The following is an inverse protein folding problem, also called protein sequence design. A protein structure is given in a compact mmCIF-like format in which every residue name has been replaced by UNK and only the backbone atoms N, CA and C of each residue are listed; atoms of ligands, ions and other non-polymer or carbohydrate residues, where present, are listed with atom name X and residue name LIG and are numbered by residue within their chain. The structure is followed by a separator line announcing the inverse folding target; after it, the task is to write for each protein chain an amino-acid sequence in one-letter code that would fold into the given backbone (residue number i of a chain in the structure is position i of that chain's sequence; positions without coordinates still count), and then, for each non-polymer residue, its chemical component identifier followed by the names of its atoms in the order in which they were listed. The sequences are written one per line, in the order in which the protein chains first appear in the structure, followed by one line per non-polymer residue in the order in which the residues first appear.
data_IF_254577187982
#
_entry.id   IF_254577187982
#
_cell.length_a   1.000
_cell.length_b   1.000
_cell.length_c   1.000
_cell.angle_alpha   90.00
_cell.angle_beta   90.00
_cell.angle_gamma   90.00
#
_symmetry.space_group_name_H-M   'P 1'
#
loop_
_entity.id
_entity.type
_entity.pdbx_description
1 polymer ?
#
# COMPACT_ATOMS: atom_id res chain seq x y z
N UNK A 1 -21.29 2.06 14.99
CA UNK A 1 -21.56 2.40 13.80
C UNK A 1 -20.21 2.04 13.11
N UNK A 2 -19.74 1.63 12.05
CA UNK A 2 -18.53 1.62 11.39
C UNK A 2 -18.23 2.44 10.58
N UNK A 3 -17.50 3.51 11.13
CA UNK A 3 -17.01 4.56 10.56
C UNK A 3 -16.64 4.09 9.00
N UNK A 4 -16.99 4.62 8.11
CA UNK A 4 -16.46 4.10 6.30
C UNK A 4 -15.35 5.23 6.62
N UNK A 5 -14.71 4.82 5.81
CA UNK A 5 -13.20 5.41 5.33
C UNK A 5 -12.34 4.30 4.91
N UNK A 6 -11.35 5.01 3.84
CA UNK A 6 -9.90 4.92 3.33
C UNK A 6 -8.90 5.14 4.00
N UNK A 7 -7.80 4.35 4.16
CA UNK A 7 -6.79 4.52 4.39
C UNK A 7 -5.60 4.49 3.71
N UNK A 8 -4.65 5.10 3.91
CA UNK A 8 -3.21 5.42 3.17
C UNK A 8 -2.13 5.23 4.00
N UNK A 9 -1.63 4.55 3.88
CA UNK A 9 -0.57 4.30 4.49
C UNK A 9 1.55 4.89 4.23
N UNK A 10 2.12 5.52 4.76
CA UNK A 10 3.09 6.35 3.84
C UNK A 10 3.75 7.60 4.02
N UNK A 11 5.24 7.95 3.49
CA UNK A 11 5.20 8.87 3.05
C UNK A 11 4.34 9.66 1.92
N UNK A 12 4.54 11.27 1.53
CA UNK A 12 3.83 12.28 0.50
C UNK A 12 4.69 12.05 -0.86
N UNK A 13 5.84 11.36 -0.83
CA UNK A 13 6.37 11.47 -1.80
C UNK A 13 6.51 11.80 -2.99
N UNK A 14 6.37 12.61 -4.15
CA UNK A 14 5.83 12.55 -5.36
C UNK A 14 5.30 11.55 -6.00
N UNK A 15 6.55 10.35 -5.96
CA UNK A 15 5.79 9.13 -6.96
C UNK A 15 5.15 8.63 -5.74
N UNK A 16 4.57 8.69 -4.66
CA UNK A 16 3.58 7.75 -4.28
C UNK A 16 2.18 8.49 -4.47
N UNK A 17 1.79 9.97 -4.95
CA UNK A 17 0.81 10.28 -6.02
C UNK A 17 0.01 10.34 -5.06
N UNK A 18 -0.02 10.54 -3.90
CA UNK A 18 -0.68 11.23 -2.76
C UNK A 18 -1.66 12.23 -3.16
N UNK A 19 -1.44 13.12 -4.45
CA UNK A 19 -2.25 14.28 -4.81
C UNK A 19 -3.27 12.88 -5.73
N UNK A 20 -3.24 12.38 -6.25
CA UNK A 20 -4.19 11.33 -7.34
C UNK A 20 -5.81 11.31 -6.15
N UNK A 21 -5.13 10.27 -5.31
CA UNK A 21 -6.08 10.04 -3.53
C UNK A 21 -6.43 11.33 -3.16
N UNK A 22 -6.48 12.36 -3.01
CA UNK A 22 -6.56 13.45 -2.90
C UNK A 22 -7.67 14.36 -3.58
N UNK A 23 -7.54 14.06 -4.44
CA UNK A 23 -8.30 14.21 -5.58
C UNK A 23 -9.95 13.66 -5.94
N UNK A 24 -9.55 12.27 -6.30
CA UNK A 24 -10.67 11.41 -6.02
C UNK A 24 -10.85 11.15 -4.99
N UNK A 25 -10.58 11.38 -4.01
CA UNK A 25 -11.39 11.23 -2.32
C UNK A 25 -12.31 12.69 -2.65
N UNK A 26 -11.75 13.79 -2.64
CA UNK A 26 -13.16 15.05 -2.90
C UNK A 26 -14.10 14.43 -3.68
N UNK A 27 -13.78 14.01 -5.45
CA UNK A 27 -14.54 13.91 -5.99
C UNK A 27 -16.12 12.93 -5.30
N UNK A 28 -15.41 11.73 -5.06
CA UNK A 28 -16.04 10.58 -4.44
C UNK A 28 -16.50 11.62 -3.41
N UNK A 29 -16.57 12.33 -2.16
CA UNK A 29 -16.68 12.70 -1.24
C UNK A 29 -16.38 11.43 -0.20
N UNK A 30 -15.43 11.04 -0.66
CA UNK A 30 -14.84 9.74 0.08
C UNK A 30 -14.01 10.37 1.46
N UNK A 31 -14.27 9.62 2.73
CA UNK A 31 -13.49 10.10 3.75
C UNK A 31 -11.56 9.06 3.85
N UNK A 32 -10.76 9.97 3.66
CA UNK A 32 -9.18 9.40 4.10
C UNK A 32 -8.71 9.70 5.19
N UNK A 33 -8.31 8.37 5.41
CA UNK A 33 -6.98 8.69 6.72
C UNK A 33 -5.72 8.49 6.63
N UNK A 34 -4.78 9.37 6.43
CA UNK A 34 -3.45 9.14 6.13
C UNK A 34 -2.73 8.92 7.07
N UNK A 35 -2.05 7.88 6.86
CA UNK A 35 -0.68 7.48 7.77
C UNK A 35 0.21 7.77 8.04
N UNK A 36 1.02 8.12 8.45
CA UNK A 36 3.11 8.29 7.87
C UNK A 36 2.92 9.59 8.82
N UNK A 37 4.37 9.94 8.53
CA UNK A 37 5.33 10.72 9.34
C UNK A 37 4.65 12.24 8.58
N UNK A 38 4.54 13.31 9.26
CA UNK A 38 3.93 14.73 8.79
C UNK A 38 5.24 15.42 8.73
N UNK A 39 6.06 15.60 6.81
CA UNK A 39 7.33 16.01 6.84
C UNK A 39 6.63 17.20 5.63
N UNK A 40 7.63 17.64 4.92
CA UNK A 40 7.52 18.77 3.85
C UNK A 40 6.69 18.63 2.71
N UNK A 41 6.58 17.02 2.36
CA UNK A 41 5.18 16.77 1.08
C UNK A 41 4.09 16.48 1.89
N UNK A 42 3.65 16.44 2.82
CA UNK A 42 2.61 16.68 3.28
C UNK A 42 2.25 17.91 3.52
N UNK A 43 3.17 18.29 4.39
CA UNK A 43 2.72 19.78 4.73
C UNK A 43 2.12 20.81 3.20
N UNK A 44 2.66 20.26 2.18
CA UNK A 44 2.40 21.00 0.58
C UNK A 44 1.13 20.71 -0.07
N UNK A 45 0.44 19.41 0.46
CA UNK A 45 -0.32 18.63 -0.18
C UNK A 45 -1.68 19.35 0.70
N UNK A 46 -1.47 20.15 1.80
CA UNK A 46 -1.97 20.25 2.99
C UNK A 46 -3.30 19.19 3.63
N UNK A 47 -2.51 18.37 4.26
CA UNK A 47 -3.03 17.20 4.58
C UNK A 47 -2.42 16.81 6.12
N UNK A 48 -2.62 16.34 7.04
CA UNK A 48 -2.11 15.95 8.23
C UNK A 48 -2.20 14.80 8.37
N UNK A 49 -1.01 13.77 7.86
CA UNK A 49 -1.33 12.67 8.41
C UNK A 49 -0.93 12.46 10.01
N UNK A 50 -1.74 10.71 10.38
CA UNK A 50 -1.92 10.33 11.95
C UNK A 50 -0.56 9.28 12.12
N UNK A 51 0.31 9.76 13.12
CA UNK A 51 1.40 9.45 13.74
C UNK A 51 0.80 7.91 14.48
N UNK A 52 0.66 6.73 14.13
CA UNK A 52 -0.04 5.49 15.13
C UNK A 52 1.13 4.08 15.39
N UNK A 53 0.57 4.13 16.70
CA UNK A 53 1.67 2.68 16.74
C UNK A 53 1.18 1.34 15.90
N UNK A 54 1.96 0.59 15.87
CA UNK A 54 1.44 -0.88 14.91
C UNK A 54 0.48 -1.30 15.34
N UNK A 55 -0.49 -1.66 16.61
CA UNK A 55 -1.44 -2.12 17.10
C UNK A 55 -2.64 -0.99 16.64
N UNK A 56 -2.37 0.56 16.79
CA UNK A 56 -3.57 0.90 16.21
C UNK A 56 -3.36 0.86 14.33
N UNK A 57 -2.03 1.00 13.95
CA UNK A 57 -2.31 1.00 12.32
C UNK A 57 -2.73 -0.51 12.05
N UNK A 58 -2.31 -1.61 13.12
CA UNK A 58 -3.52 -3.33 12.52
C UNK A 58 -4.86 -2.82 12.70
N UNK A 59 -5.38 -2.30 13.74
CA UNK A 59 -7.04 -1.56 13.84
C UNK A 59 -7.18 -0.97 12.60
N UNK A 60 -6.64 -0.28 12.06
CA UNK A 60 -6.80 0.71 11.09
C UNK A 60 -7.63 -0.37 9.63
N UNK A 61 -6.09 -0.81 9.17
CA UNK A 61 -6.33 -1.97 8.14
C UNK A 61 -7.52 -2.47 8.42
N UNK A 62 -8.13 -3.50 9.67
CA UNK A 62 -8.76 -4.32 9.64
C UNK A 62 -10.62 -3.71 9.73
N UNK A 63 -10.04 -2.43 9.92
CA UNK A 63 -11.58 -1.47 9.95
C UNK A 63 -11.77 -0.62 8.44
N UNK A 64 -11.24 -0.31 7.73
CA UNK A 64 -11.04 0.48 6.28
C UNK A 64 -11.89 -0.04 5.57
N UNK A 65 -12.57 0.36 4.85
CA UNK A 65 -13.12 -0.06 3.53
C UNK A 65 -12.08 -0.40 2.46
N UNK A 66 -11.17 0.06 2.57
CA UNK A 66 -9.80 -0.13 1.23
C UNK A 66 -8.47 0.30 2.01
N UNK A 67 -7.47 -0.11 1.88
CA UNK A 67 -6.23 0.81 1.64
C UNK A 67 -5.98 1.26 0.30
N UNK A 68 -5.92 2.18 -0.03
CA UNK A 68 -5.26 2.97 -1.37
C UNK A 68 -4.06 3.32 -1.40
N UNK A 69 -3.15 3.18 -2.43
CA UNK A 69 -1.64 2.95 -2.83
C UNK A 69 -1.85 3.25 -3.98
N UNK A 70 -1.79 4.47 -4.64
CA UNK A 70 -1.40 5.11 -6.05
C UNK A 70 -0.09 5.37 -6.72
N UNK A 71 0.43 4.52 -6.05
CA UNK A 71 1.81 5.16 -6.51
C UNK A 71 2.13 4.55 -7.69
N UNK A 72 3.00 5.75 -8.56
CA UNK A 72 3.23 6.08 -9.79
C UNK A 72 4.39 4.42 -10.12
N UNK A 73 5.75 4.72 -8.66
CA UNK A 73 6.40 3.45 -9.13
C UNK A 73 6.68 2.83 -7.22
N UNK A 74 7.05 1.87 -7.18
CA UNK A 74 7.22 1.04 -6.50
C UNK A 74 8.43 0.41 -6.08
N UNK A 75 8.83 -0.37 -5.05
CA UNK A 75 9.67 -1.24 -4.71
C UNK A 75 8.65 -2.55 -4.39
N UNK A 76 8.24 -2.85 -2.84
CA UNK A 76 7.61 -3.65 -2.17
C UNK A 76 6.17 -3.81 -1.88
N UNK A 77 6.54 -2.08 -2.04
CA UNK A 77 5.25 -2.07 -1.29
C UNK A 77 4.63 -2.93 -0.05
N UNK A 78 5.45 -2.82 1.14
CA UNK A 78 4.81 -3.52 2.29
C UNK A 78 3.20 -3.49 2.81
N UNK A 79 2.93 -1.79 2.97
CA UNK A 79 1.83 -1.68 3.06
C UNK A 79 0.51 -2.53 2.35
N UNK A 80 0.45 -2.68 1.37
CA UNK A 80 -0.44 -3.17 0.36
C UNK A 80 -0.53 -4.95 1.14
N UNK A 81 0.29 -5.72 1.10
CA UNK A 81 0.64 -6.82 1.67
C UNK A 81 0.28 -6.88 2.88
N UNK A 82 0.22 -5.95 4.13
CA UNK A 82 0.20 -5.76 5.72
C UNK A 82 -1.17 -6.02 5.33
N UNK A 83 -2.23 -4.84 4.23
CA UNK A 83 -3.42 -4.66 4.52
C UNK A 83 -4.31 -6.47 4.31
N UNK A 84 -3.50 -6.97 3.36
CA UNK A 84 -4.37 -7.83 3.19
C UNK A 84 -4.02 -8.85 3.86
N UNK A 85 -3.10 -9.33 4.89
CA UNK A 85 -3.16 -10.28 5.88
C UNK A 85 -3.66 -9.55 6.58
N UNK A 86 -4.19 -8.58 6.86
CA UNK A 86 -5.16 -7.99 7.72
C UNK A 86 -7.18 -8.50 7.19
N UNK A 87 -7.27 -8.85 6.15
CA UNK A 87 -8.33 -8.93 5.03
C UNK A 87 -8.76 -7.56 4.78
N UNK A 88 -8.02 -6.34 5.31
CA UNK A 88 -8.14 -4.86 4.15
C UNK A 88 -8.38 -5.24 2.97
N UNK A 89 -9.25 -5.03 1.58
CA UNK A 89 -9.35 -4.67 0.32
C UNK A 89 -7.68 -3.84 0.45
N UNK A 90 -7.21 -3.92 -1.31
CA UNK A 90 -6.58 -2.71 -1.39
C UNK A 90 -6.45 -2.65 -3.03
N UNK A 91 -6.98 -1.17 -3.09
CA UNK A 91 -6.79 -0.48 -4.64
C UNK A 91 -5.28 0.15 -4.82
N UNK A 92 -4.58 -0.39 -5.94
CA UNK A 92 -3.27 -0.11 -6.06
C UNK A 92 -3.65 0.77 -7.41
N UNK A 93 -2.28 1.24 -7.66
CA UNK A 93 -2.20 1.61 -8.91
C UNK A 93 -1.87 0.38 -9.72
N UNK A 94 -2.31 0.49 -11.36
CA UNK A 94 -1.79 -0.67 -12.57
C UNK A 94 -0.26 -0.36 -12.86
N UNK A 95 0.43 -0.93 -11.97
CA UNK A 95 2.21 -0.73 -12.02
C UNK A 95 2.69 -2.43 -12.39
N UNK A 96 3.45 -2.68 -13.13
CA UNK A 96 4.19 -4.29 -13.14
C UNK A 96 4.64 -4.93 -11.62
N UNK A 97 4.96 -4.48 -10.80
CA UNK A 97 5.37 -4.48 -9.45
C UNK A 97 3.91 -5.18 -8.46
N UNK A 98 3.27 -4.24 -8.42
CA UNK A 98 1.92 -4.60 -7.51
C UNK A 98 0.94 -5.98 -8.78
N UNK A 99 1.24 -6.50 -9.83
CA UNK A 99 0.90 -7.05 -10.95
C UNK A 99 1.53 -8.51 -10.22
N UNK A 100 2.80 -8.48 -9.98
CA UNK A 100 4.02 -9.69 -9.41
C UNK A 100 3.60 -9.59 -7.91
N UNK A 101 3.16 -8.99 -7.04
CA UNK A 101 3.21 -9.30 -5.77
C UNK A 101 1.75 -9.59 -4.99
N UNK A 102 0.20 -8.99 -5.78
CA UNK A 102 -0.45 -8.85 -5.41
C UNK A 102 -1.62 -9.91 -6.23
N UNK A 103 -1.27 -9.85 -7.54
CA UNK A 103 -2.27 -10.52 -8.23
C UNK A 103 -3.58 -10.29 -8.15
N UNK A 104 -4.21 -11.23 -8.26
CA UNK A 104 -6.10 -11.22 -7.86
C UNK A 104 -6.32 -10.63 -7.00
N UNK A 105 -5.69 -10.41 -5.81
CA UNK A 105 -5.96 -9.76 -4.66
C UNK A 105 -5.80 -8.34 -4.37
N UNK A 106 -6.15 -8.27 -5.26
CA UNK A 106 -6.01 -5.78 -5.56
C UNK A 106 -6.89 -5.68 -6.73
N UNK A 107 -7.41 -4.46 -6.35
CA UNK A 107 -7.82 -3.96 -7.07
C UNK A 107 -7.19 -2.87 -8.11
N UNK A 108 -6.62 -2.96 -9.11
CA UNK A 108 -5.99 -2.17 -10.28
C UNK A 108 -6.60 -0.65 -10.75
N UNK A 109 -6.24 0.28 -10.76
CA UNK A 109 -6.57 1.41 -11.32
C UNK A 109 -5.61 2.38 -11.65
N UNK A 110 -5.53 2.96 -12.64
CA UNK A 110 -4.74 4.04 -13.84
C UNK A 110 -4.37 4.91 -12.58
N UNK A 111 -3.24 4.67 -12.54
CA UNK A 111 -2.16 5.83 -11.42
C UNK A 111 -2.57 7.76 -11.92
N UNK A 112 -2.88 7.90 -13.22
CA UNK A 112 -3.30 9.18 -14.11
C UNK A 112 -4.65 9.26 -14.39
N UNK A 113 -5.81 8.47 -13.84
CA UNK A 113 -7.00 9.14 -13.68
C UNK A 113 -7.41 8.74 -12.18
N UNK A 114 -7.91 9.93 -11.72
CA UNK A 114 -8.43 10.07 -10.42
C UNK A 114 -9.81 10.14 -10.85
N UNK A 115 -10.19 10.36 -11.91
CA UNK A 115 -11.85 9.59 -12.11
C UNK A 115 -12.54 8.44 -11.51
N UNK A 116 -11.35 7.49 -12.60
CA UNK A 116 -11.21 6.04 -12.36
C UNK A 116 -11.03 5.94 -10.67
N UNK A 117 -10.20 6.22 -10.41
CA UNK A 117 -10.25 6.25 -8.63
C UNK A 117 -11.46 7.12 -7.99
N UNK A 118 -12.17 7.61 -8.16
CA UNK A 118 -13.51 8.13 -7.36
C UNK A 118 -14.73 7.16 -7.68
N UNK A 119 -14.73 7.30 -8.83
CA UNK A 119 -16.24 5.64 -9.35
C UNK A 119 -15.57 4.34 -8.15
N UNK A 120 -14.32 4.13 -8.35
CA UNK A 120 -14.09 3.28 -7.36
C UNK A 120 -13.95 3.18 -5.89
N UNK A 121 -13.93 4.71 -5.85
CA UNK A 121 -14.17 5.14 -3.69
C UNK A 121 -14.99 5.10 -3.51
N UNK A 122 -16.31 5.33 -4.61
CA UNK A 122 -17.74 5.65 -4.34
C UNK A 122 -18.27 4.75 -4.68
N UNK A 123 -18.03 3.23 -5.24
CA UNK A 123 -18.59 1.83 -5.10
C UNK A 123 -18.49 1.25 -3.66
N UNK A 124 -19.41 0.36 -3.54
CA UNK A 124 -19.17 -0.78 -2.57
C UNK A 124 -17.71 -1.93 -2.73
N UNK A 125 -17.28 -1.94 -1.61
CA UNK A 125 -15.76 -3.09 -1.94
C UNK A 125 -15.83 -4.26 -1.45
N UNK A 126 -15.71 -4.70 -2.20
CA UNK A 126 -15.57 -6.44 -1.61
C UNK A 126 -14.68 -6.61 -0.92
N UNK A 127 -14.42 -7.60 0.09
CA UNK A 127 -13.21 -8.06 0.84
C UNK A 127 -12.63 -9.07 0.03
N UNK A 128 -11.39 -9.14 -0.19
CA UNK A 128 -10.27 -9.61 -0.77
C UNK A 128 -10.78 -11.32 -0.92
N UNK A 129 -11.19 -11.36 -1.96
CA UNK A 129 -11.38 -13.38 -2.15
C UNK A 129 -10.13 -14.04 -2.27
N UNK A 130 -9.17 -13.69 -2.47
CA UNK A 130 -7.96 -14.57 -2.41
C UNK A 130 -6.73 -13.79 -1.24
N UNK A 131 -5.94 -14.79 -1.52
CA UNK A 131 -5.02 -14.25 0.28
C UNK A 131 -3.51 -14.39 -0.95
N UNK A 132 -2.86 -13.04 -0.66
CA UNK A 132 -1.54 -12.80 -1.27
C UNK A 132 -1.03 -13.85 -0.81
N UNK A 133 0.11 -14.00 -1.88
CA UNK A 133 1.54 -15.12 -1.38
C UNK A 133 2.09 -14.70 -0.31
N UNK A 134 2.38 -15.46 0.51
CA UNK A 134 3.21 -15.44 1.77
C UNK A 134 4.49 -15.29 1.78
N UNK A 135 5.15 -14.07 1.87
CA UNK A 135 6.55 -13.73 2.12
C UNK A 135 7.00 -13.96 3.64
N UNK A 136 8.14 -14.45 3.72
CA UNK A 136 8.65 -14.30 4.84
C UNK A 136 10.00 -14.26 5.12
N UNK A 137 10.45 -12.74 5.91
CA UNK A 137 11.54 -12.39 6.39
C UNK A 137 12.57 -13.36 7.09
N UNK A 138 12.54 -15.20 7.50
CA UNK A 138 13.28 -16.18 7.81
C UNK A 138 13.93 -16.90 6.66
N UNK A 139 12.88 -16.80 5.44
CA UNK A 139 13.19 -17.21 4.57
C UNK A 139 14.14 -16.68 3.66
N UNK A 140 13.96 -15.43 3.72
CA UNK A 140 14.78 -14.14 2.84
C UNK A 140 16.32 -13.92 3.23
N UNK A 141 16.14 -13.53 4.47
CA UNK A 141 17.36 -14.33 5.40
C UNK A 141 18.56 -15.35 5.13
N UNK A 142 17.47 -16.49 4.92
CA UNK A 142 18.52 -17.34 4.38
C UNK A 142 19.30 -17.78 2.97
N UNK A 143 17.96 -17.51 2.17
CA UNK A 143 18.80 -17.27 0.94
C UNK A 143 19.79 -16.13 0.34
N UNK A 144 19.15 -14.89 1.06
CA UNK A 144 20.26 -14.15 0.56
C UNK A 144 21.95 -14.55 1.50
N UNK A 145 21.80 -15.27 2.74
CA UNK A 145 23.16 -15.71 3.43
C UNK A 145 23.80 -16.74 2.35
N UNK A 146 22.72 -17.54 2.18
CA UNK A 146 23.12 -18.68 0.90
C UNK A 146 23.98 -18.06 -0.39
N UNK A 147 23.84 -17.09 -0.51
CA UNK A 147 24.58 -16.20 -2.14
C UNK A 147 25.65 -15.45 -1.09
N UNK A 148 25.86 -14.70 0.12
CA UNK A 148 26.99 -14.15 0.20
C UNK A 148 28.14 -15.16 0.56
N UNK A 149 27.64 -16.40 1.27
CA UNK A 149 28.38 -17.73 1.53
C UNK A 149 29.21 -18.28 0.16
N UNK A 150 28.43 -18.33 -1.14
CA UNK A 150 28.90 -18.60 -2.09
C UNK A 150 30.05 -17.62 -2.67
N UNK A 151 29.20 -16.28 -2.96
CA UNK A 151 30.21 -15.05 -3.16
C UNK A 151 31.62 -15.28 -2.53
N UNK A 152 32.03 -15.67 -1.21
CA UNK A 152 32.77 -15.54 -0.49
C UNK A 152 33.72 -16.77 -1.02
N UNK A 153 33.14 -17.76 -1.08
CA UNK A 153 33.61 -19.41 -1.66
C UNK A 153 34.49 -19.15 -2.99
N UNK A 154 34.21 -18.43 -4.06
CA UNK A 154 34.32 -18.19 -5.27
C UNK A 154 35.85 -17.41 -4.55
N UNK A 155 35.39 -15.97 -3.92
CA UNK A 155 36.28 -15.24 -3.63
C UNK A 155 38.02 -15.75 -2.47
N UNK A 156 37.66 -16.58 -1.83
CA UNK A 156 38.60 -17.80 -1.49
C UNK A 156 39.61 -18.46 -2.25
N UNK A 157 38.78 -18.95 -3.34
CA UNK A 157 39.85 -20.09 -4.24
C UNK A 157 39.32 -21.46 -3.79
N UNK A 158 38.40 -21.98 -2.83
CA UNK A 158 37.44 -22.57 -2.61
C UNK A 158 36.27 -23.19 -3.73
#
# INVERSE_FOLDING_TARGET
MKDNYFLYVGNAYPHKNVQLLIRAAREAHARVIYVGKNDYFYQKLGVVPRTVSDAELTRLYKNADALVFPSLMEGFGLPAIEALRQGCPVIVSDIPVFHELLGESAIYVNPHDSHELARILASEIDKPKKLVKTYSWSKMARETLSIYEACNRVRSGE
#
